data_IF_736967635806
#
_entry.id   IF_736967635806
#
_cell.length_a   1.000
_cell.length_b   1.000
_cell.length_c   1.000
_cell.angle_alpha   90.00
_cell.angle_beta   90.00
_cell.angle_gamma   90.00
#
_symmetry.space_group_name_H-M   'P 1'
#
loop_
_entity.id
_entity.type
_entity.pdbx_description
1 polymer ?
#
# COMPACT_ATOMS: atom_id res chain seq x y z
N UNK A 1 -21.23 -7.76 -2.74
CA UNK A 1 -20.38 -7.45 -2.23
C UNK A 1 -19.03 -8.13 -2.95
N UNK A 2 -18.29 -7.18 -3.54
CA UNK A 2 -16.71 -7.35 -4.45
C UNK A 2 -15.94 -7.96 -2.83
N UNK A 3 -15.18 -8.67 -2.79
CA UNK A 3 -14.22 -8.71 -1.84
C UNK A 3 -12.91 -7.90 -2.98
N UNK A 4 -12.32 -7.23 -2.86
CA UNK A 4 -10.90 -6.38 -2.72
C UNK A 4 -9.43 -7.59 -2.32
N UNK A 5 -9.80 -8.34 -3.59
CA UNK A 5 -8.20 -9.17 -3.93
C UNK A 5 -6.84 -8.02 -4.10
N UNK A 6 -6.34 -8.10 -2.79
CA UNK A 6 -5.13 -7.53 -3.18
C UNK A 6 -4.15 -8.48 -3.59
N UNK A 7 -3.95 -8.41 -5.20
CA UNK A 7 -2.87 -8.80 -5.78
C UNK A 7 -2.35 -7.89 -7.24
N UNK A 8 -2.39 -6.93 -6.42
CA UNK A 8 -0.85 -6.19 -6.97
C UNK A 8 0.24 -6.86 -7.46
N UNK A 9 0.64 -6.78 -8.43
CA UNK A 9 1.89 -7.41 -9.11
C UNK A 9 3.13 -7.03 -9.17
N UNK A 10 3.38 -6.04 -8.61
CA UNK A 10 4.50 -4.89 -7.67
C UNK A 10 4.87 -5.84 -6.73
N UNK A 11 4.40 -6.48 -5.72
CA UNK A 11 4.48 -7.29 -4.73
C UNK A 11 5.04 -8.47 -5.06
N UNK A 12 4.66 -9.05 -6.24
CA UNK A 12 5.03 -10.27 -6.74
C UNK A 12 6.65 -10.58 -7.08
N UNK A 13 7.89 -9.45 -7.17
CA UNK A 13 8.89 -9.47 -7.32
C UNK A 13 9.68 -9.12 -6.43
N UNK A 14 9.28 -8.93 -5.38
CA UNK A 14 9.79 -8.42 -4.15
C UNK A 14 9.77 -9.71 -3.26
N UNK A 15 9.06 -11.13 -3.88
CA UNK A 15 9.00 -12.10 -2.72
C UNK A 15 9.98 -13.70 -3.77
N UNK A 16 10.16 -13.13 -5.01
CA UNK A 16 10.94 -13.99 -6.22
C UNK A 16 12.54 -14.02 -5.41
N UNK A 17 12.78 -13.26 -5.00
CA UNK A 17 14.47 -12.99 -4.68
C UNK A 17 14.34 -12.58 -3.32
N UNK A 18 13.60 -12.82 -1.86
CA UNK A 18 13.95 -13.06 -0.76
C UNK A 18 14.56 -13.70 -0.26
N UNK A 19 16.03 -13.16 -0.02
CA UNK A 19 16.76 -14.18 0.97
C UNK A 19 16.57 -14.49 2.40
N UNK A 20 16.51 -15.61 2.93
CA UNK A 20 15.70 -16.74 3.89
C UNK A 20 15.65 -15.56 4.94
N UNK A 21 16.62 -14.45 5.27
CA UNK A 21 16.34 -13.15 6.20
C UNK A 21 15.03 -11.98 6.27
N UNK A 22 14.41 -12.25 4.79
CA UNK A 22 13.60 -11.06 4.49
C UNK A 22 11.81 -11.41 5.25
N UNK A 23 11.98 -13.38 4.86
CA UNK A 23 10.83 -14.06 5.80
C UNK A 23 10.98 -13.61 7.35
N UNK A 24 12.35 -13.93 7.72
CA UNK A 24 12.21 -13.77 9.01
C UNK A 24 12.12 -12.64 9.80
N UNK A 25 12.20 -11.58 9.18
CA UNK A 25 12.35 -9.89 9.31
C UNK A 25 10.61 -9.80 9.36
N UNK A 26 10.01 -10.73 8.25
CA UNK A 26 8.41 -10.07 8.17
C UNK A 26 7.72 -11.00 9.07
N UNK A 27 7.95 -11.89 9.59
CA UNK A 27 7.41 -12.89 10.89
C UNK A 27 8.01 -12.60 11.92
N UNK A 28 9.25 -11.89 12.49
CA UNK A 28 9.06 -11.24 13.54
C UNK A 28 9.19 -9.64 13.86
N UNK A 29 8.77 -8.98 12.80
CA UNK A 29 7.42 -7.64 12.93
C UNK A 29 5.99 -7.75 13.23
N UNK A 30 5.82 -9.24 12.24
CA UNK A 30 4.36 -9.85 13.02
C UNK A 30 4.26 -10.07 13.84
N UNK A 31 5.22 -10.82 14.72
CA UNK A 31 4.91 -11.08 15.89
C UNK A 31 5.17 -10.42 17.00
N UNK A 32 6.25 -9.35 16.65
CA UNK A 32 6.16 -8.14 18.17
C UNK A 32 5.16 -7.21 17.80
N UNK A 33 4.52 -6.86 16.62
CA UNK A 33 3.39 -6.28 16.86
C UNK A 33 2.24 -7.13 17.39
N UNK A 34 2.27 -7.85 17.38
CA UNK A 34 0.89 -8.68 18.31
C UNK A 34 0.31 -8.44 19.16
N UNK A 35 -0.79 -8.37 19.76
CA UNK A 35 -1.20 -8.49 21.20
C UNK A 35 -1.19 -9.36 22.00
N UNK A 36 -1.28 -10.45 21.21
CA UNK A 36 -0.51 -11.79 21.84
C UNK A 36 1.05 -12.38 22.70
N UNK A 37 1.79 -11.31 21.62
CA UNK A 37 3.26 -11.50 22.84
C UNK A 37 3.00 -10.48 23.71
N UNK A 38 2.83 -9.62 23.51
CA UNK A 38 2.93 -8.72 25.10
C UNK A 38 1.83 -9.32 26.10
N UNK A 39 1.28 -10.21 25.99
CA UNK A 39 0.30 -10.97 27.06
C UNK A 39 1.35 -12.01 27.54
N UNK A 40 1.60 -13.02 26.96
CA UNK A 40 2.97 -14.00 26.96
C UNK A 40 4.16 -13.45 27.51
N UNK A 41 4.26 -12.58 26.85
CA UNK A 41 5.78 -11.83 27.74
C UNK A 41 5.69 -11.16 29.22
N UNK A 42 4.19 -10.83 29.57
CA UNK A 42 4.13 -10.06 30.82
C UNK A 42 3.57 -11.36 31.91
N UNK A 43 3.04 -12.46 31.16
CA UNK A 43 3.13 -13.42 32.09
C UNK A 43 4.12 -14.31 32.23
N UNK A 44 5.22 -14.07 31.11
CA UNK A 44 6.26 -15.09 31.59
C UNK A 44 7.44 -14.62 32.40
N UNK A 45 7.53 -13.12 32.81
CA UNK A 45 8.27 -12.04 33.49
C UNK A 45 7.44 -12.43 35.03
N UNK A 46 6.42 -12.37 34.61
CA UNK A 46 5.61 -12.70 36.36
C UNK A 46 5.59 -13.50 36.77
N UNK A 47 5.63 -15.18 36.05
CA UNK A 47 5.66 -16.13 36.69
C UNK A 47 7.57 -16.23 36.82
N UNK A 48 8.76 -15.82 36.11
CA UNK A 48 10.11 -15.39 36.60
C UNK A 48 10.04 -15.34 38.05
N UNK A 49 9.67 -13.75 38.37
CA UNK A 49 9.64 -12.78 39.51
C UNK A 49 8.53 -13.53 40.92
N UNK A 50 7.66 -14.32 40.63
CA UNK A 50 6.83 -15.30 41.61
C UNK A 50 7.52 -16.21 41.90
N UNK A 51 8.49 -17.11 40.89
CA UNK A 51 9.07 -18.41 41.20
C UNK A 51 9.91 -17.64 41.86
N UNK A 52 11.27 -16.87 41.83
CA UNK A 52 12.17 -16.07 42.30
C UNK A 52 11.89 -15.96 43.54
N UNK A 53 10.71 -15.52 44.34
CA UNK A 53 10.60 -15.34 45.10
C UNK A 53 9.86 -16.23 46.55
N UNK A 54 8.94 -16.69 45.53
CA UNK A 54 8.59 -17.92 46.19
C UNK A 54 9.32 -19.10 46.39
N UNK A 55 9.87 -19.24 45.64
CA UNK A 55 10.48 -20.90 45.80
C UNK A 55 11.93 -20.48 46.57
N UNK A 56 12.01 -19.63 46.60
CA UNK A 56 13.65 -19.31 47.57
C UNK A 56 14.52 -20.08 46.66
N UNK A 57 14.60 -20.04 45.41
CA UNK A 57 15.82 -20.84 45.25
C UNK A 57 17.34 -19.54 44.53
N UNK A 58 16.91 -18.28 45.33
CA UNK A 58 17.66 -17.29 44.77
C UNK A 58 18.46 -17.35 43.37
N UNK A 59 17.96 -17.67 42.82
CA UNK A 59 18.20 -17.82 41.16
C UNK A 59 18.36 -16.32 41.08
N UNK A 60 17.65 -15.55 40.95
CA UNK A 60 18.09 -13.80 40.66
C UNK A 60 17.78 -13.14 41.69
N UNK A 61 18.33 -13.01 42.91
CA UNK A 61 18.05 -11.73 44.04
C UNK A 61 17.72 -10.45 43.78
N UNK A 62 16.76 -9.63 44.31
CA UNK A 62 16.76 -8.02 43.84
C UNK A 62 18.18 -7.53 44.10
N UNK A 63 18.71 -6.93 43.05
CA UNK A 63 17.60 -6.19 41.64
C UNK A 63 17.84 -7.26 40.17
N UNK A 64 17.26 -8.52 40.07
CA UNK A 64 17.22 -9.02 39.26
C UNK A 64 18.17 -8.93 37.99
N UNK A 65 19.39 -9.01 38.10
CA UNK A 65 20.44 -8.88 37.16
C UNK A 65 20.60 -9.47 35.78
N UNK A 66 19.75 -10.93 36.01
CA UNK A 66 19.38 -11.95 34.99
C UNK A 66 18.47 -11.63 34.28
N UNK A 67 17.37 -10.73 34.53
CA UNK A 67 16.44 -10.50 34.19
C UNK A 67 16.30 -9.38 33.04
N UNK A 68 17.18 -7.89 34.35
CA UNK A 68 17.39 -6.94 33.28
C UNK A 68 18.82 -7.32 31.84
N UNK A 69 19.62 -8.24 32.01
CA UNK A 69 20.70 -8.21 30.94
C UNK A 69 20.10 -9.18 30.19
N UNK A 70 19.12 -9.82 30.10
CA UNK A 70 18.13 -10.59 29.15
C UNK A 70 16.96 -9.55 28.29
N UNK A 71 16.19 -8.72 29.01
CA UNK A 71 15.79 -7.59 28.44
C UNK A 71 16.92 -7.00 27.84
N UNK A 72 17.74 -6.13 28.31
CA UNK A 72 19.06 -5.60 28.00
C UNK A 72 19.41 -6.07 26.29
N UNK A 73 19.63 -7.35 26.27
CA UNK A 73 19.94 -7.90 25.49
C UNK A 73 18.68 -8.35 24.20
N UNK A 74 17.36 -8.41 24.53
CA UNK A 74 16.53 -8.48 23.69
C UNK A 74 16.23 -7.29 23.33
N UNK A 75 16.36 -5.85 23.34
CA UNK A 75 16.82 -4.19 23.31
C UNK A 75 17.72 -4.40 22.19
N UNK A 76 18.74 -4.77 22.36
CA UNK A 76 19.26 -4.95 21.52
C UNK A 76 19.94 -5.58 20.24
N UNK A 77 19.14 -6.96 20.69
CA UNK A 77 18.69 -7.39 19.06
C UNK A 77 17.49 -6.97 18.24
N UNK A 78 16.57 -6.64 19.19
CA UNK A 78 15.16 -5.86 18.75
C UNK A 78 16.01 -4.83 17.80
N UNK A 79 16.40 -3.94 18.13
CA UNK A 79 16.94 -2.44 17.39
C UNK A 79 16.94 -2.73 15.70
N UNK A 80 18.55 -3.59 15.71
CA UNK A 80 18.87 -3.86 14.29
C UNK A 80 17.68 -4.70 13.28
N UNK A 81 16.70 -5.55 14.20
CA UNK A 81 15.69 -6.34 13.01
C UNK A 81 14.69 -5.17 12.81
N UNK A 82 14.72 -4.01 13.68
CA UNK A 82 12.96 -3.50 13.64
C UNK A 82 14.13 -2.51 12.28
N UNK A 83 15.16 -2.33 12.55
CA UNK A 83 15.64 -1.54 11.12
C UNK A 83 15.71 -2.29 10.21
N UNK A 84 16.12 -3.32 9.91
CA UNK A 84 15.68 -4.31 8.84
C UNK A 84 14.49 -4.15 8.09
N UNK A 85 13.45 -4.67 9.43
CA UNK A 85 11.86 -4.37 8.87
C UNK A 85 11.26 -3.04 8.05
N UNK A 86 11.89 -2.15 8.58
CA UNK A 86 11.47 -0.49 8.63
C UNK A 86 12.34 -0.61 7.20
N UNK A 87 13.44 -0.38 7.06
CA UNK A 87 14.09 -0.23 5.73
C UNK A 87 13.18 -1.32 4.34
N UNK A 88 12.78 -2.44 4.49
CA UNK A 88 12.19 -3.07 3.84
C UNK A 88 11.18 -2.56 3.36
N UNK A 89 10.25 -2.13 4.39
CA UNK A 89 8.73 -1.37 4.48
C UNK A 89 8.94 -0.32 3.14
N UNK A 90 9.70 0.55 4.00
CA UNK A 90 10.44 1.72 2.66
C UNK A 90 10.44 1.69 1.38
N UNK A 91 11.56 0.75 1.51
CA UNK A 91 11.67 0.14 -0.34
C UNK A 91 10.36 -0.74 -0.51
N UNK A 92 9.50 -1.25 -0.04
CA UNK A 92 8.06 -1.61 -1.09
C UNK A 92 7.01 -0.32 -0.98
N UNK A 93 6.67 0.57 0.43
CA UNK A 93 6.15 1.34 -0.35
C UNK A 93 6.85 2.41 -1.12
N UNK A 94 7.92 2.80 -1.50
CA UNK A 94 8.69 3.44 -2.65
C UNK A 94 7.94 2.88 -4.15
N UNK A 95 8.80 1.59 -4.25
CA UNK A 95 8.22 1.21 -5.46
C UNK A 95 6.36 1.17 -5.57
N UNK A 96 5.86 1.06 -4.60
CA UNK A 96 4.23 1.31 -4.67
C UNK A 96 4.08 1.86 -5.00
N UNK A 97 4.61 3.35 -4.88
CA UNK A 97 4.49 5.26 -5.36
C UNK A 97 4.58 5.43 -6.61
N UNK A 98 5.72 4.38 -6.53
CA UNK A 98 6.39 5.28 -7.88
C UNK A 98 5.41 4.06 -9.44
N UNK A 99 4.56 3.16 -8.36
CA UNK A 99 3.82 2.13 -10.02
C UNK A 99 2.58 3.17 -9.81
N UNK A 100 2.11 3.65 -8.79
CA UNK A 100 0.98 4.83 -8.64
C UNK A 100 1.48 5.90 -9.51
N UNK A 101 2.37 6.67 -9.11
CA UNK A 101 2.37 7.61 -9.99
C UNK A 101 2.54 7.44 -11.91
N UNK A 102 3.09 6.67 -12.14
CA UNK A 102 3.09 5.96 -13.28
C UNK A 102 2.20 5.66 -14.32
N UNK A 103 0.88 4.98 -13.16
CA UNK A 103 -0.51 4.73 -13.55
C UNK A 103 -1.29 5.79 -13.67
N UNK A 104 -0.68 7.11 -12.58
CA UNK A 104 -1.77 8.56 -12.99
C UNK A 104 -1.49 9.17 -14.16
N UNK A 105 -0.01 8.95 -14.37
CA UNK A 105 0.45 9.36 -16.09
C UNK A 105 0.14 9.20 -16.76
N UNK A 106 -0.29 7.64 -16.94
CA UNK A 106 -0.94 6.99 -18.22
C UNK A 106 -2.75 7.61 -18.36
N UNK A 107 -3.42 7.53 -17.01
CA UNK A 107 -4.66 7.87 -16.78
C UNK A 107 -4.73 9.14 -17.14
N UNK A 108 -3.82 10.10 -17.06
CA UNK A 108 -3.66 11.87 -17.72
C UNK A 108 -4.05 11.52 -18.75
N UNK A 109 -2.69 11.00 -19.56
CA UNK A 109 -2.80 10.67 -20.94
C UNK A 109 -4.17 10.47 -22.16
N UNK A 110 -4.72 9.31 -21.05
CA UNK A 110 -6.18 8.91 -21.74
C UNK A 110 -6.76 9.77 -21.27
N UNK A 111 -7.07 10.41 -20.52
CA UNK A 111 -7.92 11.53 -20.07
C UNK A 111 -7.96 12.80 -21.30
N UNK A 112 -6.88 13.10 -21.29
CA UNK A 112 -6.62 14.03 -22.12
C UNK A 112 -6.84 13.81 -23.43
N UNK A 113 -6.89 12.32 -24.61
CA UNK A 113 -7.36 11.86 -25.68
C UNK A 113 -8.36 11.46 -25.39
N UNK A 114 -9.12 11.42 -24.65
CA UNK A 114 -10.96 11.12 -24.14
C UNK A 114 -11.27 13.09 -24.93
N UNK A 115 -11.11 13.93 -23.70
CA UNK A 115 -11.30 15.08 -23.98
C UNK A 115 -11.11 15.88 -25.44
N UNK A 116 -10.14 15.42 -25.89
CA UNK A 116 -9.88 15.77 -27.24
C UNK A 116 -10.73 15.22 -28.69
N UNK A 117 -11.40 14.00 -28.27
CA UNK A 117 -12.09 13.43 -29.10
C UNK A 117 -13.49 13.99 -28.96
N UNK A 118 -13.70 14.60 -27.53
CA UNK A 118 -15.16 14.67 -27.29
C UNK A 118 -15.69 16.15 -28.27
N UNK A 119 -14.03 16.89 -27.87
CA UNK A 119 -13.78 18.29 -28.87
C UNK A 119 -14.13 18.28 -30.61
N UNK A 120 -13.58 16.80 -30.97
CA UNK A 120 -13.53 16.64 -31.84
C UNK A 120 -14.83 16.16 -32.88
N UNK A 121 -15.73 15.07 -31.74
CA UNK A 121 -16.98 15.13 -32.15
C UNK A 121 -18.12 16.08 -32.01
N UNK A 122 -17.86 16.99 -30.38
CA UNK A 122 -18.40 18.28 -31.07
C UNK A 122 -18.50 19.06 -32.42
N UNK A 123 -17.39 19.15 -32.59
CA UNK A 123 -16.67 19.76 -33.87
C UNK A 123 -17.49 19.61 -35.21
N UNK A 124 -17.37 17.92 -35.19
CA UNK A 124 -18.14 17.43 -36.39
C UNK A 124 -19.85 17.59 -36.40
N UNK A 125 -20.39 17.70 -35.20
CA UNK A 125 -21.95 17.76 -34.85
C UNK A 125 -22.01 19.34 -35.33
N UNK A 126 -21.38 20.33 -34.80
CA UNK A 126 -21.53 21.87 -35.70
C UNK A 126 -21.83 21.86 -36.66
N UNK A 127 -20.53 20.86 -37.65
CA UNK A 127 -20.70 21.06 -38.99
C UNK A 127 -21.75 20.38 -39.60
N UNK A 128 -22.40 19.59 -38.77
CA UNK A 128 -23.48 18.94 -39.72
C UNK A 128 -24.70 19.69 -39.23
N UNK A 129 -24.89 20.44 -37.99
CA UNK A 129 -25.99 21.53 -38.34
C UNK A 129 -26.31 22.84 -38.97
N UNK A 130 -24.71 23.16 -39.69
CA UNK A 130 -24.53 24.16 -40.23
C UNK A 130 -24.64 23.48 -42.14
N UNK A 131 -24.78 22.48 -42.11
CA UNK A 131 -25.17 21.81 -43.45
C UNK A 131 -26.57 21.66 -43.55
N UNK A 132 -26.81 21.37 -42.33
CA UNK A 132 -28.43 21.35 -42.63
C UNK A 132 -29.31 22.69 -42.59
N UNK A 133 -28.80 23.34 -42.30
CA UNK A 133 -29.03 24.63 -41.71
C UNK A 133 -28.89 25.30 -43.60
N UNK A 134 -28.42 25.37 -44.01
CA UNK A 134 -27.71 25.76 -45.85
C UNK A 134 -28.39 25.04 -46.18
N UNK A 135 -28.86 23.29 -46.72
CA UNK A 135 -29.80 22.56 -47.31
C UNK A 135 -31.23 23.33 -47.36
N UNK A 136 -31.06 23.52 -45.94
CA UNK A 136 -32.82 24.01 -45.70
C UNK A 136 -32.99 25.68 -46.73
N UNK A 137 -32.14 26.31 -46.32
CA UNK A 137 -31.98 27.44 -46.98
C UNK A 137 -32.45 27.18 -48.24
N UNK A 138 -31.28 26.79 -49.10
CA UNK A 138 -31.46 26.46 -50.76
C UNK A 138 -32.74 25.34 -51.02
N UNK A 139 -33.43 24.75 -50.32
CA UNK A 139 -34.75 24.45 -50.45
C UNK A 139 -35.37 25.68 -50.58
N UNK A 140 -35.40 26.21 -49.75
CA UNK A 140 -36.59 27.37 -49.30
C UNK A 140 -36.04 28.53 -50.68
N UNK A 141 -34.94 28.74 -50.86
CA UNK A 141 -34.70 29.38 -52.09
C UNK A 141 -35.49 29.04 -53.36
N UNK A 142 -35.13 27.70 -54.01
CA UNK A 142 -35.70 27.19 -54.87
C UNK A 142 -37.11 27.30 -55.02
N UNK A 143 -37.88 26.62 -53.92
CA UNK A 143 -39.18 27.20 -53.90
C UNK A 143 -39.85 28.32 -53.85
N UNK A 144 -39.34 29.38 -53.42
CA UNK A 144 -39.37 30.54 -53.50
C UNK A 144 -39.24 31.15 -55.23
N UNK A 145 -38.70 30.65 -56.18
CA UNK A 145 -38.58 30.78 -57.78
C UNK A 145 -38.71 30.12 -58.34
N UNK A 146 -40.02 29.14 -58.18
CA UNK A 146 -40.78 28.16 -58.16
C UNK A 146 -42.10 29.12 -58.60
N UNK A 147 -42.82 29.85 -57.91
CA UNK A 147 -43.79 30.81 -57.58
C UNK A 147 -43.85 31.96 -58.21
#
# INVERSE_FOLDING_TARGET
>A
MPRFSFRHVVNRRLYEEAPLGARVADAATAFIGSWRFLVIQTVLVGVWIVGNVVLLFHFDPYPFILLNLAFSTQAAYAAPLILLAGNRQVLRDRMTLEHAAAQADVEEEQNERLLKGDIEILARVATLEQRILELEQRILAELRGRG
#
